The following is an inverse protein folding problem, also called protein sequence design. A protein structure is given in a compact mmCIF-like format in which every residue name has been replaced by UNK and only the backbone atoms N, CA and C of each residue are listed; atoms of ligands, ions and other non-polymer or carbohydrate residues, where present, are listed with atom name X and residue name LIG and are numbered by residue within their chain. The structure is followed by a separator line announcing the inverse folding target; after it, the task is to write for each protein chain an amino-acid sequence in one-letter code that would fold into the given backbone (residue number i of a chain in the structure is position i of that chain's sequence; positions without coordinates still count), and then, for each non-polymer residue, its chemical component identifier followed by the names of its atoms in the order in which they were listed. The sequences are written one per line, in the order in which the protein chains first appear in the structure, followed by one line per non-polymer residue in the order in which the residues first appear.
data_IF_714863417812
#
_entry.id   IF_714863417812
#
_cell.length_a   1.000
_cell.length_b   1.000
_cell.length_c   1.000
_cell.angle_alpha   90.00
_cell.angle_beta   90.00
_cell.angle_gamma   90.00
#
_symmetry.space_group_name_H-M   'P 1'
#
loop_
_entity.id
_entity.type
_entity.pdbx_description
1 polymer ?
#
# COMPACT_ATOMS: atom_id res chain seq x y z
N UNK A 1 -6.97 -21.86 -16.86
CA UNK A 1 -7.78 -20.93 -15.91
C UNK A 1 -8.81 -21.57 -16.49
N UNK A 2 -9.53 -21.99 -17.61
CA UNK A 2 -10.67 -22.17 -17.87
C UNK A 2 -11.20 -23.94 -17.01
N UNK A 3 -10.24 -24.44 -16.90
CA UNK A 3 -10.57 -25.88 -16.28
C UNK A 3 -10.67 -25.74 -14.19
N UNK A 4 -10.05 -24.66 -14.11
CA UNK A 4 -9.99 -24.05 -12.66
C UNK A 4 -11.34 -23.04 -12.80
N UNK A 5 -11.88 -22.36 -13.46
CA UNK A 5 -13.30 -21.75 -13.41
C UNK A 5 -14.18 -23.54 -13.44
N UNK A 6 -14.17 -24.35 -14.23
CA UNK A 6 -15.39 -25.47 -14.34
C UNK A 6 -15.30 -26.14 -13.40
N UNK A 7 -14.00 -26.30 -12.67
CA UNK A 7 -13.69 -26.80 -11.40
C UNK A 7 -14.79 -26.14 -10.34
N UNK A 8 -14.65 -25.04 -10.46
CA UNK A 8 -15.31 -24.04 -9.50
C UNK A 8 -16.91 -23.88 -9.31
N UNK A 9 -17.36 -24.05 -10.36
CA UNK A 9 -18.44 -24.11 -11.50
C UNK A 9 -19.56 -25.95 -10.52
N UNK A 10 -18.66 -26.93 -10.86
CA UNK A 10 -19.22 -27.90 -10.42
C UNK A 10 -19.25 -28.06 -8.98
N UNK A 11 -18.59 -27.29 -8.21
CA UNK A 11 -18.43 -27.42 -6.43
C UNK A 11 -19.74 -26.36 -5.49
N UNK A 12 -19.75 -25.84 -6.65
CA UNK A 12 -21.46 -24.85 -6.64
C UNK A 12 -23.02 -25.19 -7.33
N UNK A 13 -22.56 -26.48 -8.11
CA UNK A 13 -23.84 -27.50 -8.38
C UNK A 13 -24.28 -28.26 -7.21
N UNK A 14 -22.91 -28.82 -6.53
CA UNK A 14 -22.98 -29.86 -5.95
C UNK A 14 -23.91 -29.30 -4.22
N UNK A 15 -23.74 -27.95 -4.12
CA UNK A 15 -24.19 -27.43 -3.11
C UNK A 15 -26.12 -27.53 -3.05
N UNK A 16 -26.36 -28.24 -1.46
CA UNK A 16 -27.70 -29.09 -1.67
C UNK A 16 -28.48 -27.54 -2.32
N UNK A 17 -29.55 -27.68 -2.90
CA UNK A 17 -30.38 -26.63 -3.73
C UNK A 17 -31.41 -26.66 -2.35
N UNK A 18 -31.40 -25.17 -2.17
CA UNK A 18 -32.43 -24.55 -0.97
C UNK A 18 -33.38 -24.61 -2.08
N UNK A 19 -34.69 -25.05 -1.64
CA UNK A 19 -35.79 -25.28 -1.96
C UNK A 19 -36.46 -23.97 -2.06
N UNK A 20 -37.09 -23.45 -3.17
CA UNK A 20 -37.49 -22.28 -3.66
C UNK A 20 -38.38 -21.49 -3.10
N UNK A 21 -38.78 -22.65 -1.80
CA UNK A 21 -39.68 -21.60 -1.02
C UNK A 21 -39.38 -21.28 -0.06
N UNK A 22 -38.09 -21.28 0.74
CA UNK A 22 -37.47 -20.71 1.53
C UNK A 22 -36.96 -19.31 0.84
N UNK A 23 -36.78 -18.68 -0.40
CA UNK A 23 -36.68 -17.38 -0.98
C UNK A 23 -37.61 -16.42 -0.70
N UNK A 24 -39.03 -16.87 -0.33
CA UNK A 24 -39.77 -16.22 -0.29
C UNK A 24 -40.06 -15.73 1.11
N UNK A 25 -39.51 -16.06 1.99
CA UNK A 25 -38.99 -15.48 3.62
C UNK A 25 -38.28 -14.31 3.46
N UNK A 26 -37.39 -14.29 2.82
CA UNK A 26 -36.73 -13.19 2.80
C UNK A 26 -36.81 -12.07 2.02
N UNK A 27 -38.03 -11.41 1.93
CA UNK A 27 -38.12 -9.93 0.57
C UNK A 27 -37.11 -9.09 1.65
N UNK A 28 -36.28 -8.46 1.00
CA UNK A 28 -35.14 -7.53 1.36
C UNK A 28 -33.77 -8.44 1.72
N UNK A 29 -33.17 -10.15 1.44
CA UNK A 29 -31.96 -10.22 1.98
C UNK A 29 -31.17 -10.65 0.89
N UNK A 30 -30.27 -9.61 -0.09
CA UNK A 30 -29.59 -9.88 -0.85
C UNK A 30 -28.51 -10.64 -0.40
N UNK A 31 -28.49 -11.86 -1.23
CA UNK A 31 -27.33 -12.86 -1.59
C UNK A 31 -26.11 -12.86 -2.53
N UNK A 32 -24.98 -13.05 -1.95
CA UNK A 32 -23.63 -12.58 -3.07
C UNK A 32 -23.09 -13.45 -3.19
N UNK A 33 -22.45 -14.14 -3.97
CA UNK A 33 -21.39 -14.97 -3.91
C UNK A 33 -19.79 -13.54 -3.82
N UNK A 34 -19.09 -13.83 -2.89
CA UNK A 34 -17.93 -13.39 -2.71
C UNK A 34 -16.50 -13.94 -3.19
N UNK A 35 -15.96 -14.20 -4.52
CA UNK A 35 -14.72 -14.43 -4.93
C UNK A 35 -13.77 -14.13 -3.79
N UNK A 36 -13.02 -14.96 -2.97
CA UNK A 36 -11.59 -14.34 -2.62
C UNK A 36 -10.92 -15.02 -3.37
N UNK A 37 -9.16 -15.39 -2.77
CA UNK A 37 -8.57 -15.51 -3.57
C UNK A 37 -8.77 -17.48 -3.71
N UNK A 38 -9.33 -17.74 -2.68
CA UNK A 38 -9.05 -19.17 -2.43
C UNK A 38 -10.50 -19.90 -2.07
N UNK A 39 -11.67 -19.19 -1.65
CA UNK A 39 -13.15 -19.43 -1.82
C UNK A 39 -14.24 -18.79 -1.98
N UNK A 40 -15.20 -19.06 -2.40
CA UNK A 40 -16.37 -18.55 -2.54
C UNK A 40 -17.44 -18.28 -1.41
N UNK A 41 -17.47 -16.85 -1.15
CA UNK A 41 -18.22 -16.82 0.03
C UNK A 41 -19.13 -16.08 -0.17
N UNK A 42 -20.36 -17.07 -0.60
CA UNK A 42 -21.69 -16.99 -0.06
C UNK A 42 -22.27 -15.61 0.95
N UNK A 43 -22.22 -14.69 0.68
CA UNK A 43 -22.91 -13.06 2.13
C UNK A 43 -24.25 -12.86 1.67
N UNK A 44 -24.97 -13.21 2.62
CA UNK A 44 -26.42 -12.89 2.64
C UNK A 44 -26.75 -11.68 3.27
N UNK A 45 -27.06 -10.71 2.75
CA UNK A 45 -27.39 -9.08 3.26
C UNK A 45 -28.90 -9.05 3.91
N UNK A 46 -28.94 -9.30 5.08
CA UNK A 46 -30.08 -8.38 5.61
C UNK A 46 -29.02 -7.08 6.53
N UNK A 47 -29.80 -5.54 6.36
CA UNK A 47 -29.13 -4.79 5.87
C UNK A 47 -29.54 -4.16 7.64
N UNK A 48 -30.56 -4.82 8.46
CA UNK A 48 -31.24 -4.59 9.72
C UNK A 48 -30.58 -5.23 10.90
N UNK A 49 -30.13 -6.40 10.31
CA UNK A 49 -29.41 -7.68 11.40
C UNK A 49 -27.89 -8.02 10.77
N UNK A 50 -27.56 -6.92 10.60
CA UNK A 50 -25.88 -7.09 10.39
C UNK A 50 -24.76 -7.13 11.59
N UNK A 51 -25.19 -7.13 12.44
CA UNK A 51 -24.72 -7.31 13.62
C UNK A 51 -24.56 -8.75 14.18
N UNK A 52 -25.62 -9.37 13.88
CA UNK A 52 -25.67 -11.11 13.81
C UNK A 52 -24.57 -11.91 12.94
N UNK A 53 -24.39 -11.10 11.61
CA UNK A 53 -23.34 -11.33 10.62
C UNK A 53 -22.23 -11.25 11.49
N UNK A 54 -22.40 -9.97 11.65
CA UNK A 54 -20.52 -9.51 12.24
C UNK A 54 -19.83 -10.44 13.03
N UNK A 55 -20.95 -11.08 14.10
CA UNK A 55 -20.61 -11.86 15.16
C UNK A 55 -20.89 -13.51 14.85
N UNK A 56 -20.85 -13.88 13.68
CA UNK A 56 -21.07 -15.21 13.12
C UNK A 56 -19.69 -15.88 13.63
N UNK A 57 -19.80 -17.18 13.86
CA UNK A 57 -18.61 -17.76 14.53
C UNK A 57 -17.68 -17.76 12.91
N UNK A 58 -17.53 -18.24 12.14
CA UNK A 58 -17.31 -18.31 11.22
C UNK A 58 -16.55 -16.86 10.45
N UNK A 59 -17.16 -15.87 10.87
CA UNK A 59 -16.88 -14.39 10.57
C UNK A 59 -15.85 -14.06 11.67
N UNK A 60 -16.25 -14.30 12.52
CA UNK A 60 -14.87 -14.33 13.48
C UNK A 60 -13.85 -14.62 13.50
N UNK A 61 -13.68 -15.90 13.33
CA UNK A 61 -12.80 -17.22 12.73
C UNK A 61 -11.92 -16.57 11.47
N UNK A 62 -12.34 -16.27 10.91
CA UNK A 62 -12.19 -15.12 9.45
C UNK A 62 -10.89 -14.25 9.46
N UNK A 63 -11.85 -13.31 11.06
CA UNK A 63 -11.06 -12.10 11.45
C UNK A 63 -9.91 -12.43 12.15
N UNK A 64 -9.66 -13.21 13.07
CA UNK A 64 -8.75 -13.73 13.71
C UNK A 64 -7.65 -14.37 13.23
N UNK A 65 -7.93 -14.84 11.85
CA UNK A 65 -6.93 -15.78 11.13
C UNK A 65 -6.13 -14.57 10.23
N UNK A 66 -6.88 -13.85 9.81
CA UNK A 66 -6.12 -12.17 9.69
C UNK A 66 -5.65 -11.48 10.41
N UNK A 67 -6.07 -11.16 11.81
CA UNK A 67 -5.27 -10.53 12.52
C UNK A 67 -3.63 -11.25 12.86
N UNK A 68 -4.21 -12.59 13.00
CA UNK A 68 -3.12 -13.65 13.40
C UNK A 68 -1.94 -13.15 12.03
N UNK A 69 -2.63 -13.77 10.99
CA UNK A 69 -1.44 -13.58 10.38
C UNK A 69 -0.83 -12.56 9.69
N UNK A 70 -1.00 -10.69 10.10
CA UNK A 70 -0.46 -10.00 10.35
C UNK A 70 0.25 -9.02 11.09
N UNK A 71 0.62 -10.16 12.14
CA UNK A 71 1.32 -10.10 13.32
C UNK A 71 1.82 -8.46 13.79
N UNK A 72 0.39 -7.85 13.90
CA UNK A 72 0.92 -6.22 14.25
C UNK A 72 1.24 -6.26 16.23
N UNK A 73 1.97 -5.08 16.41
CA UNK A 73 2.15 -5.33 17.72
C UNK A 73 1.31 -4.70 18.64
N UNK A 74 1.05 -4.93 19.65
CA UNK A 74 -0.16 -4.75 21.00
C UNK A 74 -0.22 -3.65 21.01
N UNK A 75 -1.36 -2.66 21.24
CA UNK A 75 -2.30 -1.99 21.69
C UNK A 75 -1.69 -1.10 22.88
N UNK A 76 -2.33 -0.40 23.83
CA UNK A 76 -2.00 0.28 24.94
C UNK A 76 -2.13 -0.92 26.15
N UNK A 77 -2.46 -1.57 25.82
CA UNK A 77 -2.49 -3.31 26.96
C UNK A 77 -1.09 -3.80 26.68
N UNK A 78 -0.58 -3.20 25.46
CA UNK A 78 0.69 -4.58 25.54
C UNK A 78 0.50 -5.92 24.54
N UNK A 79 -0.76 -6.22 24.50
CA UNK A 79 -1.27 -7.61 24.54
C UNK A 79 -0.99 -7.79 22.85
N UNK A 80 0.18 -9.05 23.04
CA UNK A 80 0.36 -9.47 21.79
C UNK A 80 -0.61 -10.13 20.92
N UNK A 81 -0.56 -10.49 19.47
CA UNK A 81 -1.43 -11.32 18.50
C UNK A 81 -1.26 -12.62 19.26
N UNK A 82 -0.28 -13.66 19.83
CA UNK A 82 -0.26 -14.55 20.21
C UNK A 82 -1.03 -14.95 21.64
N UNK A 83 -0.89 -13.85 22.83
CA UNK A 83 -2.24 -14.04 23.48
C UNK A 83 -3.47 -13.68 23.11
N UNK A 84 -4.06 -13.65 21.58
CA UNK A 84 -5.23 -13.09 21.36
C UNK A 84 -6.24 -14.86 21.68
N UNK A 85 -5.27 -15.91 21.56
CA UNK A 85 -6.56 -17.01 21.58
C UNK A 85 -6.50 -17.56 22.98
N UNK A 86 -5.93 -17.64 23.84
CA UNK A 86 -5.81 -17.67 25.14
C UNK A 86 -6.75 -16.79 25.81
N UNK A 87 -6.83 -15.50 25.49
CA UNK A 87 -7.93 -14.12 25.73
C UNK A 87 -8.92 -14.69 25.65
N UNK A 88 -9.30 -14.72 23.90
CA UNK A 88 -10.62 -15.33 23.84
C UNK A 88 -11.09 -16.66 24.48
N UNK A 89 -10.41 -17.62 24.86
CA UNK A 89 -11.04 -18.65 25.38
C UNK A 89 -11.30 -18.36 26.74
N UNK A 90 -10.87 -17.56 27.27
CA UNK A 90 -11.83 -16.74 28.48
C UNK A 90 -12.55 -16.15 28.88
N UNK A 91 -12.73 -15.19 27.76
CA UNK A 91 -13.37 -14.04 27.43
C UNK A 91 -14.36 -13.59 26.16
N UNK A 92 -14.81 -14.95 25.73
CA UNK A 92 -15.65 -14.71 24.69
C UNK A 92 -16.77 -14.40 24.46
N UNK A 93 -17.34 -15.06 25.39
CA UNK A 93 -18.94 -15.34 25.65
C UNK A 93 -19.07 -13.56 26.25
N UNK A 94 -18.25 -13.24 26.97
CA UNK A 94 -18.62 -12.21 27.85
C UNK A 94 -18.40 -10.64 26.51
N UNK A 95 -17.64 -10.77 25.49
CA UNK A 95 -17.01 -10.00 24.06
C UNK A 95 -18.35 -10.13 23.85
N UNK A 96 -18.85 -10.80 23.60
CA UNK A 96 -19.82 -11.51 22.66
C UNK A 96 -21.41 -10.98 22.93
N UNK A 97 -21.60 -10.86 24.29
CA UNK A 97 -22.86 -10.35 25.22
C UNK A 97 -22.71 -9.07 25.29
N UNK A 98 -21.23 -8.07 25.46
CA UNK A 98 -21.35 -6.73 25.55
C UNK A 98 -21.40 -6.22 23.76
N UNK A 99 -21.05 -6.87 22.90
CA UNK A 99 -21.34 -6.33 21.93
C UNK A 99 -22.61 -6.48 21.63
N UNK A 100 -23.43 -7.30 21.97
CA UNK A 100 -24.83 -7.49 22.05
C UNK A 100 -25.97 -6.72 22.25
N UNK A 101 -25.15 -6.77 23.43
CA UNK A 101 -25.92 -5.32 24.35
C UNK A 101 -25.65 -4.12 23.93
N UNK A 102 -24.61 -3.61 23.06
CA UNK A 102 -24.48 -2.11 23.00
C UNK A 102 -23.16 -1.95 24.29
N UNK A 103 -22.91 -2.95 25.30
CA UNK A 103 -22.28 -1.95 26.52
C UNK A 103 -20.71 -1.92 26.08
N UNK A 104 -20.20 -2.95 24.79
CA UNK A 104 -19.26 -2.79 24.37
C UNK A 104 -18.22 -1.32 24.25
N UNK A 105 -17.16 -1.00 25.16
CA UNK A 105 -16.49 0.08 24.86
C UNK A 105 -15.25 0.51 24.20
N UNK A 106 -14.65 0.42 23.22
CA UNK A 106 -13.70 0.29 22.46
C UNK A 106 -12.12 0.86 23.46
N UNK A 107 -11.24 0.22 23.48
CA UNK A 107 -9.91 1.01 24.20
C UNK A 107 -9.77 2.21 23.10
N UNK A 108 -8.84 2.97 23.37
CA UNK A 108 -8.06 4.00 23.30
C UNK A 108 -7.15 3.35 22.14
N UNK A 109 -6.49 4.27 21.19
CA UNK A 109 -5.62 3.69 20.11
C UNK A 109 -4.44 4.40 20.83
N UNK A 110 -3.17 3.12 20.82
CA UNK A 110 -1.71 3.87 21.34
C UNK A 110 -1.32 4.43 20.62
N UNK A 111 -1.17 5.99 20.46
CA UNK A 111 -0.39 6.87 19.26
C UNK A 111 1.18 6.02 19.11
N UNK A 112 1.59 5.99 17.56
CA UNK A 112 3.06 6.02 16.98
C UNK A 112 3.60 6.74 16.17
N UNK A 113 4.58 7.69 15.88
CA UNK A 113 4.80 8.57 15.64
C UNK A 113 5.87 7.91 13.93
N UNK A 114 5.66 7.70 12.86
CA UNK A 114 6.25 7.60 11.87
C UNK A 114 7.54 8.56 11.42
N UNK A 115 8.88 8.58 10.94
CA UNK A 115 9.31 9.81 10.27
C UNK A 115 8.90 9.87 9.03
N UNK A 116 8.50 10.66 8.25
CA UNK A 116 7.88 10.86 6.43
C UNK A 116 9.68 11.28 5.91
N UNK A 117 9.33 11.19 4.73
CA UNK A 117 10.88 12.07 3.52
C UNK A 117 11.25 13.34 3.84
N UNK A 118 10.32 13.93 4.17
CA UNK A 118 10.54 15.35 4.05
C UNK A 118 10.45 15.73 5.96
N UNK A 119 11.28 15.11 6.75
CA UNK A 119 11.41 15.39 8.04
C UNK A 119 9.74 15.78 8.78
N UNK A 120 8.41 15.59 8.02
CA UNK A 120 7.83 15.48 8.96
C UNK A 120 6.94 13.99 9.80
N UNK A 121 6.52 14.13 10.93
CA UNK A 121 5.92 12.76 10.94
C UNK A 121 4.39 12.28 10.28
N UNK A 122 4.07 11.28 10.40
CA UNK A 122 3.15 10.62 10.40
C UNK A 122 2.89 10.00 11.97
N UNK A 123 1.41 10.34 12.04
CA UNK A 123 0.98 9.95 13.51
C UNK A 123 0.03 8.71 13.09
N UNK A 124 0.48 7.35 13.75
CA UNK A 124 -0.55 6.33 13.49
C UNK A 124 -0.89 5.52 14.86
N UNK A 125 -2.27 5.26 14.87
CA UNK A 125 -3.22 4.76 15.86
C UNK A 125 -3.05 3.36 15.72
N UNK A 126 -2.81 2.42 16.68
CA UNK A 126 -2.38 1.36 17.26
C UNK A 126 -3.16 0.75 18.41
N UNK A 127 -4.45 0.16 17.48
CA UNK A 127 -5.37 -0.61 18.79
C UNK A 127 -5.13 -2.01 19.23
N UNK A 128 -5.87 -2.33 20.11
CA UNK A 128 -5.55 -3.41 21.06
C UNK A 128 -5.71 -4.94 20.05
N UNK A 129 -5.48 -5.68 20.46
CA UNK A 129 -5.54 -7.28 19.49
C UNK A 129 -7.29 -7.02 19.53
N UNK A 130 -7.85 -6.81 20.73
CA UNK A 130 -9.44 -7.45 20.51
C UNK A 130 -10.35 -6.76 19.66
N UNK A 131 -9.77 -4.93 19.78
CA UNK A 131 -10.63 -4.29 19.22
C UNK A 131 -10.23 -4.63 17.27
N UNK A 132 -9.10 -4.82 16.75
CA UNK A 132 -8.60 -5.12 15.73
C UNK A 132 -9.59 -6.07 15.19
N UNK A 133 -9.69 -7.67 16.35
CA UNK A 133 -10.55 -8.45 16.17
C UNK A 133 -12.07 -7.88 15.82
N UNK A 134 -12.58 -7.13 16.35
CA UNK A 134 -14.09 -6.68 15.93
C UNK A 134 -14.06 -5.85 14.68
N UNK A 135 -13.16 -5.15 14.91
CA UNK A 135 -13.04 -3.91 13.48
C UNK A 135 -12.99 -4.92 12.14
N UNK A 136 -11.90 -6.05 12.71
CA UNK A 136 -11.87 -6.84 10.99
C UNK A 136 -12.78 -7.57 11.19
N UNK A 137 -13.89 -8.06 11.74
CA UNK A 137 -15.40 -8.54 11.20
C UNK A 137 -16.23 -7.83 10.76
N UNK A 138 -16.00 -6.83 11.40
CA UNK A 138 -17.44 -5.46 10.92
C UNK A 138 -16.70 -5.03 9.44
N UNK A 139 -15.50 -4.85 9.04
CA UNK A 139 -14.58 -4.73 7.50
C UNK A 139 -15.39 -5.53 6.77
N UNK A 140 -14.89 -7.58 7.18
CA UNK A 140 -15.49 -8.22 6.53
C UNK A 140 -16.73 -8.29 5.75
N UNK A 141 -17.54 -8.14 6.69
CA UNK A 141 -19.43 -7.58 6.51
C UNK A 141 -19.32 -6.50 5.82
N UNK A 142 -19.16 -5.84 6.29
CA UNK A 142 -19.19 -4.20 5.48
C UNK A 142 -18.67 -4.21 3.92
N UNK A 143 -17.68 -4.36 3.66
CA UNK A 143 -16.74 -3.84 2.55
C UNK A 143 -17.63 -4.80 1.37
N UNK A 144 -18.00 -6.28 1.26
CA UNK A 144 -19.48 -6.62 -0.24
C UNK A 144 -19.93 -5.63 -0.12
N UNK A 145 -21.02 -5.03 0.66
CA UNK A 145 -22.12 -4.10 0.95
C UNK A 145 -21.52 -2.94 0.10
N UNK A 146 -20.85 -1.97 0.16
CA UNK A 146 -19.81 -0.95 0.19
C UNK A 146 -19.49 -0.64 -1.46
N UNK A 147 -18.74 -2.12 -1.34
CA UNK A 147 -17.45 -2.64 -3.29
C UNK A 147 -18.86 -2.54 -3.94
N UNK A 148 -19.72 -2.67 -3.74
CA UNK A 148 -21.17 -2.47 -4.85
C UNK A 148 -21.36 -0.73 -5.23
N UNK A 149 -21.02 0.00 -4.49
CA UNK A 149 -21.22 1.54 -4.79
C UNK A 149 -20.56 2.44 -4.89
N UNK A 150 -19.26 1.59 -4.94
CA UNK A 150 -17.72 2.53 -5.21
C UNK A 150 -17.70 2.40 -6.52
N UNK A 151 -16.91 3.56 -7.13
CA UNK A 151 -16.46 4.13 -8.32
C UNK A 151 -15.53 3.45 -8.62
N UNK A 152 -15.82 3.08 -10.07
CA UNK A 152 -14.64 1.91 -11.00
C UNK A 152 -13.38 2.59 -10.89
N UNK A 153 -13.25 3.61 -10.76
CA UNK A 153 -12.03 4.79 -10.82
C UNK A 153 -11.63 4.85 -9.34
N UNK A 154 -11.62 4.52 -8.49
CA UNK A 154 -11.45 4.32 -7.15
C UNK A 154 -10.85 3.02 -6.75
N UNK A 155 -9.47 3.02 -5.93
CA UNK A 155 -8.74 1.63 -6.62
C UNK A 155 -8.12 1.81 -5.09
N UNK A 156 -7.89 2.06 -4.48
CA UNK A 156 -6.99 2.43 -2.65
C UNK A 156 -7.69 1.39 -2.39
N UNK A 157 -7.78 1.02 -1.46
CA UNK A 157 -7.87 -0.02 -0.21
C UNK A 157 -8.71 -0.99 -0.85
N UNK A 158 -9.25 -1.22 -1.80
CA UNK A 158 -10.40 -2.22 -2.57
C UNK A 158 -9.81 -3.83 -2.89
N UNK A 159 -10.43 -4.62 -2.80
CA UNK A 159 -10.40 -5.97 -3.28
C UNK A 159 -9.85 -5.85 -4.39
N UNK A 160 -9.02 -6.98 -4.99
CA UNK A 160 -8.25 -7.21 -6.54
C UNK A 160 -8.26 -5.78 -7.15
N UNK A 161 -8.25 -4.53 -6.72
CA UNK A 161 -7.86 -3.65 -7.03
C UNK A 161 -6.23 -2.80 -6.68
N UNK A 162 -5.64 -2.27 -7.34
CA UNK A 162 -4.54 -1.85 -6.96
C UNK A 162 -3.77 -0.85 -7.91
N UNK A 163 -2.61 -0.03 -6.79
CA UNK A 163 -1.75 0.85 -7.89
C UNK A 163 -1.71 1.18 -9.41
N UNK A 164 -1.23 -0.26 -9.86
CA UNK A 164 -1.04 -0.19 -11.07
C UNK A 164 -2.30 -0.30 -12.28
N UNK A 165 -3.61 -0.55 -11.10
CA UNK A 165 -4.70 -0.47 -12.42
C UNK A 165 -5.31 1.13 -12.49
N UNK A 166 -4.66 1.43 -11.22
CA UNK A 166 -4.89 3.32 -11.23
C UNK A 166 -4.29 3.68 -12.25
N UNK A 167 -3.04 3.14 -12.69
CA UNK A 167 -2.06 4.18 -13.14
C UNK A 167 -2.52 3.31 -14.94
N UNK A 168 -2.67 2.50 -14.75
CA UNK A 168 -3.32 1.73 -16.54
C UNK A 168 -4.53 2.98 -17.21
N UNK A 169 -5.99 2.99 -15.91
CA UNK A 169 -6.70 4.02 -16.41
C UNK A 169 -6.26 5.09 -16.05
N UNK A 170 -5.33 5.88 -15.53
CA UNK A 170 -4.82 7.10 -15.51
C UNK A 170 -3.86 7.21 -17.24
N UNK A 171 -3.71 6.51 -17.51
CA UNK A 171 -2.62 6.30 -18.43
C UNK A 171 -3.40 6.54 -19.82
N UNK A 172 -5.08 5.55 -19.65
CA UNK A 172 -5.65 5.38 -21.26
C UNK A 172 -6.40 6.87 -20.89
N UNK A 173 -6.70 7.68 -20.05
CA UNK A 173 -7.22 8.81 -20.07
C UNK A 173 -6.52 10.14 -20.27
N UNK A 174 -5.47 9.81 -20.56
CA UNK A 174 -4.00 10.95 -20.85
C UNK A 174 -3.97 10.60 -22.12
N UNK A 175 -4.32 9.48 -22.59
CA UNK A 175 -4.10 9.12 -24.56
C UNK A 175 -5.28 9.37 -24.84
N UNK A 176 -6.28 9.53 -24.45
CA UNK A 176 -7.53 10.27 -25.09
C UNK A 176 -7.31 11.78 -25.07
N UNK A 177 -6.36 12.04 -24.53
CA UNK A 177 -6.01 13.60 -24.85
C UNK A 177 -6.27 14.38 -23.58
N UNK A 178 -6.61 13.81 -22.21
CA UNK A 178 -6.97 14.90 -21.27
C UNK A 178 -5.31 15.07 -20.54
N UNK A 179 -5.02 16.19 -21.33
CA UNK A 179 -3.36 16.90 -20.49
C UNK A 179 -3.16 17.30 -19.80
N UNK A 180 -4.08 17.99 -18.98
CA UNK A 180 -4.64 18.80 -18.02
C UNK A 180 -4.94 18.00 -16.90
N UNK A 181 -4.58 18.36 -15.34
CA UNK A 181 -5.38 17.54 -14.43
C UNK A 181 -5.15 18.25 -13.10
N UNK A 182 -6.11 18.33 -12.17
CA UNK A 182 -6.00 18.66 -11.07
C UNK A 182 -5.46 17.56 -10.14
N UNK A 183 -4.62 17.76 -9.55
CA UNK A 183 -3.72 16.99 -8.21
C UNK A 183 -4.09 17.14 -6.76
N UNK A 184 -5.62 16.40 -6.62
CA UNK A 184 -6.00 16.60 -5.18
C UNK A 184 -5.46 16.38 -3.53
N UNK A 185 -5.40 16.97 -3.30
CA UNK A 185 -4.17 16.86 -1.75
C UNK A 185 -5.11 17.54 -0.39
N UNK A 186 -5.85 16.04 0.27
CA UNK A 186 -6.69 16.57 1.56
C UNK A 186 -5.68 16.69 2.36
N UNK A 187 -6.10 17.36 3.55
CA UNK A 187 -5.30 18.16 4.49
C UNK A 187 -5.29 17.19 6.17
N UNK A 188 -4.60 16.32 5.91
CA UNK A 188 -4.71 15.01 7.01
C UNK A 188 -5.79 14.74 6.84
N UNK A 189 -6.06 14.00 5.99
CA UNK A 189 -7.74 13.47 5.89
C UNK A 189 -8.08 12.34 6.77
N UNK A 190 -7.43 11.39 7.23
CA UNK A 190 -7.57 10.66 8.34
C UNK A 190 -7.64 11.19 10.02
N UNK A 191 -7.14 12.16 9.96
CA UNK A 191 -7.38 13.38 11.41
C UNK A 191 -8.34 14.37 11.04
N UNK A 192 -9.16 14.60 9.58
CA UNK A 192 -9.82 15.44 9.71
C UNK A 192 -11.44 14.72 9.43
N UNK A 193 -11.67 13.92 9.12
CA UNK A 193 -12.85 13.24 9.09
C UNK A 193 -13.80 13.47 10.16
N UNK A 194 -15.23 14.37 9.47
CA UNK A 194 -16.82 14.62 10.44
C UNK A 194 -16.93 13.20 10.46
N UNK A 195 -16.92 13.14 12.38
CA UNK A 195 -17.87 11.98 12.86
C UNK A 195 -19.44 11.69 12.55
N UNK A 196 -19.94 13.15 12.13
CA UNK A 196 -21.34 13.08 11.79
C UNK A 196 -21.35 12.63 10.60
N UNK A 197 -21.06 13.98 10.10
CA UNK A 197 -20.96 13.56 8.32
C UNK A 197 -20.47 11.58 7.65
N UNK A 198 -19.56 11.22 8.45
CA UNK A 198 -19.68 9.80 8.05
C UNK A 198 -20.53 8.82 8.77
N UNK A 199 -21.26 9.13 10.10
CA UNK A 199 -22.19 8.65 10.31
C UNK A 199 -23.49 8.51 9.66
N UNK A 200 -23.97 9.87 8.89
CA UNK A 200 -25.06 10.02 8.32
C UNK A 200 -24.87 9.05 6.68
N UNK A 201 -23.54 9.58 6.47
CA UNK A 201 -23.32 8.69 4.98
C UNK A 201 -23.24 7.26 5.52
N UNK A 202 -23.11 6.66 6.39
CA UNK A 202 -23.33 4.82 6.66
C UNK A 202 -24.35 5.11 7.20
N UNK A 203 -25.17 5.51 7.68
CA UNK A 203 -26.94 4.97 8.19
C UNK A 203 -27.68 5.21 7.03
N UNK A 204 -27.30 5.36 5.71
CA UNK A 204 -28.10 5.81 4.64
C UNK A 204 -28.18 4.58 3.84
N UNK A 205 -27.26 3.63 4.11
CA UNK A 205 -26.48 2.05 3.70
C UNK A 205 -26.79 0.90 5.05
N UNK A 206 -26.13 1.40 5.85
CA UNK A 206 -26.47 0.20 7.41
C UNK A 206 -27.66 0.75 7.40
N UNK A 207 -28.73 -0.19 8.06
CA UNK A 207 -29.86 0.03 8.70
C UNK A 207 -29.87 -0.38 10.76
N UNK A 208 -29.07 -1.16 10.57
CA UNK A 208 -28.62 -1.84 12.05
C UNK A 208 -28.22 -1.12 12.35
N UNK A 209 -28.86 -0.22 13.35
CA UNK A 209 -28.15 1.01 14.45
C UNK A 209 -27.55 0.89 15.33
N UNK A 210 -27.04 -0.37 15.80
CA UNK A 210 -26.26 -1.12 16.90
C UNK A 210 -24.66 -1.56 16.10
N UNK A 211 -25.18 -1.70 14.97
CA UNK A 211 -23.57 -1.96 14.21
C UNK A 211 -23.23 -0.06 13.52
N UNK A 212 -23.46 0.74 13.38
CA UNK A 212 -23.63 2.54 13.54
C UNK A 212 -23.41 2.91 14.51
N UNK A 213 -23.62 2.43 15.63
CA UNK A 213 -23.53 2.71 17.46
C UNK A 213 -22.08 2.62 17.74
N UNK A 214 -21.98 1.00 16.96
CA UNK A 214 -20.82 0.46 17.63
C UNK A 214 -19.16 1.31 16.71
N UNK A 215 -19.68 1.81 15.84
CA UNK A 215 -18.59 2.44 14.58
C UNK A 215 -17.91 3.38 14.99
N UNK A 216 -19.25 4.52 15.26
CA UNK A 216 -19.09 5.35 15.97
C UNK A 216 -18.40 5.71 17.38
N UNK A 217 -18.34 4.81 18.60
CA UNK A 217 -18.15 4.40 19.41
C UNK A 217 -16.52 4.13 19.09
N UNK A 218 -15.98 3.70 18.03
CA UNK A 218 -14.71 3.25 17.84
C UNK A 218 -13.60 4.74 16.97
N UNK A 219 -14.87 5.25 16.43
CA UNK A 219 -14.39 6.92 16.11
C UNK A 219 -14.00 7.65 17.39
N UNK A 220 -14.65 7.82 18.14
CA UNK A 220 -14.60 8.69 19.39
C UNK A 220 -13.96 7.47 20.81
N UNK A 221 -13.34 6.41 20.63
CA UNK A 221 -12.26 5.39 21.08
C UNK A 221 -10.84 6.82 21.66
N UNK A 222 -10.97 7.74 21.39
CA UNK A 222 -9.48 8.18 21.74
C UNK A 222 -8.40 8.13 21.39
N UNK A 223 -7.36 8.42 22.00
CA UNK A 223 -6.09 8.76 21.30
C UNK A 223 -5.10 8.53 22.62
N UNK A 224 -4.11 7.69 23.27
CA UNK A 224 -3.13 7.45 24.39
C UNK A 224 -1.31 7.89 23.18
N UNK A 225 -1.32 9.30 23.53
CA UNK A 225 0.07 9.87 23.16
C UNK A 225 1.17 10.15 24.78
N UNK A 226 2.31 9.51 24.48
CA UNK A 226 2.72 9.37 25.55
C UNK A 226 2.20 9.09 26.62
N UNK A 227 1.26 8.41 26.87
CA UNK A 227 0.65 7.91 28.32
C UNK A 227 -0.57 9.20 29.04
N UNK A 228 -0.47 10.14 27.83
CA UNK A 228 -1.54 11.29 28.04
C UNK A 228 -2.49 10.25 27.49
N UNK A 229 -4.10 10.99 27.65
CA UNK A 229 -5.46 10.72 26.87
C UNK A 229 -5.62 11.86 26.14
N UNK A 230 -6.11 11.47 24.87
CA UNK A 230 -6.73 12.82 24.13
C UNK A 230 -8.00 12.38 23.63
N UNK A 231 -9.28 12.98 23.62
CA UNK A 231 -10.42 12.67 23.25
C UNK A 231 -10.72 13.09 21.63
N UNK A 232 -10.86 12.02 20.54
CA UNK A 232 -11.18 12.49 19.46
C UNK A 232 -12.69 12.89 18.80
N UNK A 233 -12.74 14.12 18.57
CA UNK A 233 -13.70 14.81 18.27
C UNK A 233 -13.93 14.69 16.55
N UNK A 234 -12.82 14.35 16.13
CA UNK A 234 -12.76 14.17 14.35
C UNK A 234 -11.74 13.05 13.70
N UNK A 235 -11.52 12.62 12.98
CA UNK A 235 -11.01 11.73 12.13
C UNK A 235 -11.54 10.07 12.18
N UNK A 236 -10.09 9.16 11.61
CA UNK A 236 -10.58 8.29 11.59
C UNK A 236 -9.43 7.65 12.26
N UNK A 237 -8.67 6.71 12.96
CA UNK A 237 -7.19 6.18 13.84
C UNK A 237 -6.71 5.60 12.25
N UNK A 238 -5.48 6.34 11.74
CA UNK A 238 -4.84 5.39 11.10
C UNK A 238 -3.86 4.23 11.33
N UNK A 239 -4.24 3.70 11.26
CA UNK A 239 -4.04 1.59 11.41
C UNK A 239 -5.10 0.79 11.53
N UNK A 240 -6.10 0.79 12.00
CA UNK A 240 -7.20 0.04 12.43
C UNK A 240 -7.59 -0.80 11.03
N UNK A 241 -8.29 -2.00 11.49
CA UNK A 241 -8.21 -2.52 10.02
C UNK A 241 -9.83 -2.17 9.35
N UNK A 242 -10.85 -0.94 10.14
CA UNK A 242 -11.85 -0.55 9.67
C UNK A 242 -11.67 1.18 8.80
N UNK A 243 -10.54 1.70 9.28
CA UNK A 243 -10.65 3.17 8.80
C UNK A 243 -9.90 3.01 7.39
N UNK A 244 -9.82 2.49 6.60
CA UNK A 244 -9.80 2.13 4.51
C UNK A 244 -10.96 2.05 4.54
N UNK A 245 -11.60 1.07 5.09
CA UNK A 245 -12.90 1.00 4.04
C UNK A 245 -13.75 2.35 4.51
N UNK A 246 -13.44 3.26 5.82
CA UNK A 246 -14.35 4.45 6.57
C UNK A 246 -14.07 5.76 5.25
N UNK A 247 -12.60 5.38 5.08
CA UNK A 247 -12.32 5.97 4.38
C UNK A 247 -12.90 6.32 2.90
N UNK A 248 -13.13 5.30 2.50
CA UNK A 248 -13.38 5.33 0.87
C UNK A 248 -15.24 5.40 0.73
N UNK A 249 -15.72 5.28 2.06
CA UNK A 249 -17.08 5.63 2.58
C UNK A 249 -17.43 6.91 2.19
N UNK A 250 -16.08 7.72 2.78
CA UNK A 250 -16.37 9.11 2.96
C UNK A 250 -16.44 9.74 1.68
N UNK A 251 -15.33 9.19 1.10
CA UNK A 251 -14.43 9.77 -0.38
C UNK A 251 -15.36 9.71 -1.52
N UNK A 252 -16.74 8.42 -1.13
CA UNK A 252 -17.52 7.99 -2.57
C UNK A 252 -18.42 8.73 -2.38
N UNK A 253 -18.50 9.86 -1.37
CA UNK A 253 -19.83 11.02 -2.10
C UNK A 253 -19.19 12.20 -2.83
N UNK A 254 -17.39 11.92 -2.91
CA UNK A 254 -16.63 13.04 -3.78
C UNK A 254 -16.84 12.29 -4.94
N UNK A 255 -16.68 11.19 -5.24
CA UNK A 255 -17.04 9.86 -6.52
C UNK A 255 -17.99 10.08 -7.43
N UNK A 256 -19.15 10.09 -6.19
CA UNK A 256 -20.49 10.28 -7.06
C UNK A 256 -20.55 11.69 -7.74
N UNK A 257 -20.27 12.92 -6.82
CA UNK A 257 -20.12 14.47 -7.51
C UNK A 257 -19.24 14.32 -8.55
N UNK A 258 -18.42 13.79 -8.98
CA UNK A 258 -17.39 13.97 -10.06
C UNK A 258 -18.05 13.08 -11.39
N UNK A 259 -18.45 11.74 -11.06
CA UNK A 259 -19.11 11.25 -12.10
C UNK A 259 -20.32 12.03 -12.23
N UNK A 260 -21.12 11.97 -11.42
CA UNK A 260 -22.59 13.76 -11.85
C UNK A 260 -22.13 14.56 -12.59
N UNK A 261 -20.73 15.28 -12.56
CA UNK A 261 -20.60 16.40 -13.54
C UNK A 261 -19.97 15.70 -14.55
N UNK A 262 -19.76 14.63 -15.24
CA UNK A 262 -19.24 13.72 -16.13
C UNK A 262 -17.42 14.01 -16.21
N UNK A 263 -16.83 14.06 -14.94
CA UNK A 263 -15.36 14.71 -14.90
C UNK A 263 -14.56 13.09 -14.88
N UNK A 264 -13.72 13.10 -15.51
CA UNK A 264 -12.75 11.73 -16.20
C UNK A 264 -11.63 11.82 -14.85
N UNK A 265 -11.70 11.38 -13.66
CA UNK A 265 -10.82 11.00 -12.67
C UNK A 265 -10.21 9.72 -11.77
N UNK A 266 -9.15 9.66 -11.21
CA UNK A 266 -8.59 8.56 -10.89
C UNK A 266 -7.85 8.78 -9.63
N UNK A 267 -9.05 7.77 -8.73
CA UNK A 267 -8.12 8.13 -7.17
C UNK A 267 -7.93 7.07 -6.27
N UNK A 268 -6.81 6.86 -5.54
CA UNK A 268 -6.13 5.68 -5.01
C UNK A 268 -6.47 6.42 -3.13
N UNK A 269 -7.00 5.92 -2.71
CA UNK A 269 -7.44 6.31 -1.26
C UNK A 269 -7.95 7.76 -1.02
N UNK A 270 -6.87 8.84 -0.55
CA UNK A 270 -7.06 10.25 -0.55
C UNK A 270 -6.29 10.48 -1.87
N UNK A 271 -5.55 10.11 -2.46
CA UNK A 271 -4.45 10.88 -3.38
C UNK A 271 -5.49 10.94 -5.25
N UNK A 272 -6.15 11.88 -5.47
CA UNK A 272 -7.09 12.08 -6.13
C UNK A 272 -6.63 12.75 -7.74
N UNK A 273 -6.28 12.40 -8.79
CA UNK A 273 -6.29 13.22 -10.20
C UNK A 273 -7.66 13.03 -11.01
N UNK A 274 -8.01 14.55 -11.29
CA UNK A 274 -9.16 14.75 -12.21
C UNK A 274 -8.82 15.32 -13.44
N UNK A 275 -9.02 14.89 -14.43
CA UNK A 275 -8.89 15.29 -15.38
C UNK A 275 -9.35 16.04 -16.65
N UNK A 276 -8.81 17.03 -17.10
CA UNK A 276 -8.92 17.43 -18.02
C UNK A 276 -8.46 18.12 -19.47
N UNK A 277 -9.32 18.53 -20.45
CA UNK A 277 -8.81 19.05 -21.60
C UNK A 277 -8.03 20.07 -21.84
N UNK A 278 -8.15 21.26 -20.99
CA UNK A 278 -7.39 22.64 -20.95
C UNK A 278 -6.97 23.19 -19.59
N UNK A 279 -6.11 23.73 -19.41
CA UNK A 279 -5.84 24.44 -18.06
C UNK A 279 -6.96 25.45 -17.65
N UNK A 280 -7.65 25.96 -18.23
CA UNK A 280 -9.07 27.02 -18.26
C UNK A 280 -10.10 25.92 -17.64
N UNK A 281 -10.03 25.01 -18.11
CA UNK A 281 -10.93 23.66 -17.68
C UNK A 281 -10.97 22.90 -16.16
N UNK A 282 -9.14 23.28 -15.81
CA UNK A 282 -8.88 22.07 -14.21
C UNK A 282 -8.74 23.84 -13.18
N UNK A 283 -8.58 24.43 -13.98
CA UNK A 283 -8.81 25.90 -12.78
C UNK A 283 -9.72 25.72 -12.55
N UNK A 284 -11.12 25.82 -12.97
CA UNK A 284 -13.00 25.89 -12.66
C UNK A 284 -12.60 24.80 -12.17
N UNK A 285 -12.56 23.42 -12.34
CA UNK A 285 -12.93 22.60 -11.75
C UNK A 285 -12.21 22.25 -10.42
N UNK A 286 -11.02 22.74 -10.17
CA UNK A 286 -10.11 22.93 -9.13
C UNK A 286 -10.80 23.25 -7.96
N UNK A 287 -11.10 24.76 -7.62
CA UNK A 287 -12.24 26.00 -7.55
C UNK A 287 -13.24 24.89 -7.08
N UNK A 288 -13.73 24.90 -7.69
CA UNK A 288 -15.64 24.32 -7.63
C UNK A 288 -15.48 22.98 -6.60
N UNK A 289 -14.81 22.03 -7.02
CA UNK A 289 -14.22 20.86 -6.41
C UNK A 289 -13.94 21.00 -4.90
N UNK A 290 -13.12 22.10 -4.55
CA UNK A 290 -12.55 22.68 -3.05
C UNK A 290 -13.46 22.97 -2.55
N UNK A 291 -14.38 24.02 -3.31
CA UNK A 291 -15.55 24.59 -2.67
C UNK A 291 -16.65 23.43 -2.03
N UNK A 292 -16.85 22.42 -2.86
CA UNK A 292 -17.22 20.97 -2.56
C UNK A 292 -17.27 20.15 -1.19
N UNK A 293 -15.83 19.89 -1.61
CA UNK A 293 -15.16 19.25 -0.25
C UNK A 293 -15.26 20.06 0.90
N UNK A 294 -14.58 21.33 1.30
CA UNK A 294 -14.94 21.77 1.94
C UNK A 294 -16.02 22.03 2.70
N UNK A 295 -17.47 22.56 2.65
CA UNK A 295 -18.52 22.86 2.40
C UNK A 295 -19.72 21.47 2.69
N UNK A 296 -19.40 20.68 1.51
CA UNK A 296 -20.59 19.31 2.08
C UNK A 296 -19.70 18.38 2.33
N UNK A 297 -18.57 17.92 2.57
CA UNK A 297 -17.91 16.75 2.88
C UNK A 297 -17.06 17.19 4.16
N UNK A 298 -17.04 18.47 4.68
CA UNK A 298 -16.32 18.93 5.71
C UNK A 298 -14.76 18.65 6.21
N UNK A 299 -14.60 18.23 4.67
CA UNK A 299 -12.77 17.58 4.78
C UNK A 299 -12.36 18.86 4.48
N UNK A 300 -10.80 19.14 4.92
CA UNK A 300 -9.83 20.13 4.27
C UNK A 300 -8.80 19.90 3.42
N UNK A 301 -9.21 20.87 2.22
CA UNK A 301 -7.95 20.92 1.08
C UNK A 301 -6.55 21.23 1.25
N UNK A 302 -5.75 20.81 1.01
CA UNK A 302 -4.06 21.19 1.19
C UNK A 302 -4.20 22.52 -0.36
N UNK A 303 -4.73 23.55 -0.24
CA UNK A 303 -4.45 24.72 -1.19
C UNK A 303 -3.23 24.92 -1.66
N UNK A 304 -1.71 24.67 -0.89
CA UNK A 304 -0.88 24.82 -1.26
C UNK A 304 -0.15 23.70 -2.70
N UNK A 305 -0.78 22.56 -2.37
CA UNK A 305 -0.15 21.42 -3.09
C UNK A 305 -1.81 21.12 -4.13
N UNK A 306 -2.57 20.93 -3.65
CA UNK A 306 -3.33 20.74 -4.84
C UNK A 306 -3.30 21.85 -5.88
N UNK A 307 -3.03 21.54 -7.45
CA UNK A 307 -2.75 21.66 -8.17
C UNK A 307 -3.24 21.82 -9.51
N UNK A 308 -3.68 22.98 -10.37
CA UNK A 308 -3.95 22.75 -11.82
C UNK A 308 -3.06 22.80 -12.55
N UNK A 309 -2.03 21.56 -13.70
CA UNK A 309 -1.23 21.64 -14.05
C UNK A 309 -1.25 20.83 -15.36
N UNK A 310 -0.33 20.74 -15.74
CA UNK A 310 -0.22 19.90 -17.19
C UNK A 310 0.05 18.59 -16.65
N UNK A 311 -0.38 17.13 -16.97
CA UNK A 311 -0.06 16.10 -16.22
C UNK A 311 1.60 15.94 -16.86
N UNK A 312 2.38 16.11 -17.28
CA UNK A 312 3.45 16.17 -17.33
C UNK A 312 4.15 16.49 -15.85
N UNK A 313 4.69 15.49 -15.47
CA UNK A 313 6.19 16.15 -14.51
C UNK A 313 5.15 16.28 -13.50
N UNK A 314 3.81 15.81 -13.13
CA UNK A 314 3.33 15.93 -11.91
C UNK A 314 3.72 13.92 -11.14
N UNK A 315 3.46 14.23 -9.84
CA UNK A 315 3.45 13.03 -9.15
C UNK A 315 2.55 11.81 -8.76
N UNK A 316 1.94 10.84 -9.32
CA UNK A 316 0.67 10.38 -8.96
C UNK A 316 1.54 8.66 -8.52
N UNK A 317 1.51 8.48 -7.33
CA UNK A 317 1.70 6.77 -6.86
C UNK A 317 3.34 6.82 -7.49
N UNK A 318 4.17 7.21 -7.35
CA UNK A 318 5.40 7.76 -7.84
C UNK A 318 6.05 7.55 -8.68
N UNK A 319 5.14 7.62 -10.20
CA UNK A 319 5.30 7.89 -11.64
C UNK A 319 4.84 8.99 -11.92
N UNK A 320 5.13 9.54 -13.08
CA UNK A 320 4.57 10.14 -13.79
C UNK A 320 4.88 10.61 -15.25
N UNK A 321 3.77 11.26 -16.40
CA UNK A 321 3.67 11.03 -17.41
C UNK A 321 4.31 12.19 -18.06
N UNK A 322 5.05 11.56 -19.20
CA UNK A 322 6.28 12.01 -19.78
C UNK A 322 6.53 12.33 -21.11
N UNK A 323 6.18 13.87 -21.69
CA UNK A 323 5.49 14.15 -22.83
C UNK A 323 6.93 14.04 -23.95
N UNK A 324 7.66 13.40 -23.33
CA UNK A 324 8.83 13.34 -24.47
C UNK A 324 8.81 11.93 -24.90
N UNK A 325 7.90 10.71 -24.27
CA UNK A 325 7.60 10.04 -24.57
C UNK A 325 6.22 9.31 -24.48
N UNK A 326 5.84 10.40 -25.47
CA UNK A 326 3.93 10.80 -25.82
C UNK A 326 3.17 10.38 -24.77
N UNK A 327 3.54 11.00 -23.49
CA UNK A 327 2.81 10.91 -22.12
C UNK A 327 2.65 9.16 -21.79
N UNK A 328 3.67 8.04 -22.08
CA UNK A 328 4.01 7.21 -21.55
C UNK A 328 4.17 7.53 -19.98
N UNK A 329 4.07 6.50 -19.14
CA UNK A 329 4.09 5.70 -17.92
C UNK A 329 6.02 6.20 -17.59
N UNK A 330 6.40 7.13 -16.97
CA UNK A 330 8.02 7.20 -16.62
C UNK A 330 7.75 7.15 -14.59
N UNK A 331 9.31 6.57 -14.37
CA UNK A 331 9.36 7.05 -12.92
C UNK A 331 9.19 8.25 -12.34
N UNK A 332 8.87 8.71 -11.40
CA UNK A 332 9.17 10.37 -11.03
C UNK A 332 10.28 10.74 -10.56
N UNK A 333 11.37 11.69 -11.07
CA UNK A 333 12.61 12.26 -10.43
C UNK A 333 12.91 11.41 -9.06
N UNK A 334 11.87 12.25 -8.03
CA UNK A 334 11.99 12.08 -6.51
C UNK A 334 11.96 10.66 -6.57
N UNK A 335 11.49 9.34 -7.27
CA UNK A 335 11.41 7.79 -6.66
C UNK A 335 12.48 7.39 -7.28
N UNK A 336 13.28 7.73 -8.52
CA UNK A 336 14.51 7.25 -8.73
C UNK A 336 15.83 7.94 -8.23
N UNK A 337 15.94 9.27 -6.96
CA UNK A 337 16.75 9.73 -6.51
C UNK A 337 16.63 8.89 -5.07
N UNK A 338 15.46 8.37 -4.75
CA UNK A 338 15.15 7.43 -3.59
C UNK A 338 15.48 5.99 -3.33
N UNK A 339 15.20 5.60 -4.90
CA UNK A 339 15.81 4.45 -5.06
C UNK A 339 17.80 4.33 -5.62
N UNK A 340 18.24 5.43 -5.45
CA UNK A 340 19.52 5.45 -5.74
C UNK A 340 20.14 5.75 -4.53
N UNK A 341 19.67 6.98 -3.40
CA UNK A 341 19.93 6.86 -2.18
C UNK A 341 20.04 5.55 -1.33
N UNK A 342 18.73 4.59 -1.60
CA UNK A 342 18.66 3.52 -0.97
C UNK A 342 19.78 2.54 -1.49
N UNK A 343 19.64 2.39 -2.43
CA UNK A 343 21.22 1.00 -3.25
C UNK A 343 22.69 2.00 -2.74
N UNK A 344 22.74 3.03 -2.43
CA UNK A 344 23.93 4.07 -1.65
C UNK A 344 24.01 3.53 -0.39
N UNK A 345 23.26 3.44 0.60
CA UNK A 345 22.90 2.68 2.13
C UNK A 345 23.27 1.58 1.95
N UNK A 346 22.74 0.55 1.34
CA UNK A 346 22.68 -1.05 1.20
C UNK A 346 24.36 -1.17 0.95
N UNK A 347 24.90 -0.18 -0.07
CA UNK A 347 26.43 -0.46 -0.37
C UNK A 347 26.98 0.55 0.38
N UNK A 348 26.48 0.88 1.18
CA UNK A 348 27.94 1.38 2.01
C UNK A 348 28.97 0.44 2.77
N UNK A 349 30.10 1.00 2.76
CA UNK A 349 31.13 0.01 3.21
C UNK A 349 31.35 -0.12 4.80
N UNK A 350 30.44 0.66 5.57
CA UNK A 350 30.69 1.15 7.10
C UNK A 350 29.05 0.24 7.35
N UNK A 351 28.17 -0.13 6.48
CA UNK A 351 27.00 -1.16 7.52
C UNK A 351 27.60 -2.64 7.88
N UNK A 352 29.03 -3.14 7.89
CA UNK A 352 29.13 -4.51 8.80
C UNK A 352 28.61 -5.40 8.24
N UNK A 353 28.27 -5.69 6.95
CA UNK A 353 27.36 -6.87 6.48
C UNK A 353 28.56 -7.52 5.75
N UNK A 354 28.46 -8.48 5.74
CA UNK A 354 29.11 -9.46 4.57
C UNK A 354 28.61 -10.00 3.56
N UNK A 355 28.76 -10.57 3.02
CA UNK A 355 28.80 -10.33 1.29
C UNK A 355 27.21 -11.15 1.24
N UNK A 356 26.50 -12.69 1.78
CA UNK A 356 25.31 -13.30 1.37
C UNK A 356 24.44 -12.00 2.47
N UNK A 357 24.38 -11.73 3.06
CA UNK A 357 23.75 -10.29 3.40
C UNK A 357 23.23 -8.99 3.17
N UNK A 358 24.11 -8.58 2.14
CA UNK A 358 24.16 -7.43 1.55
C UNK A 358 23.38 -7.66 0.05
N UNK A 359 23.74 -9.09 -0.45
CA UNK A 359 23.48 -9.50 -1.77
C UNK A 359 21.31 -10.14 -1.69
N UNK A 360 21.48 -10.56 -0.46
CA UNK A 360 20.32 -11.00 -0.26
C UNK A 360 19.68 -9.64 0.04
N UNK A 361 19.84 -8.55 0.82
CA UNK A 361 19.08 -7.01 1.09
C UNK A 361 18.89 -6.05 -0.47
N UNK A 362 19.97 -7.13 -1.26
CA UNK A 362 19.99 -5.80 -2.47
C UNK A 362 19.20 -6.28 -3.47
N UNK A 363 18.82 -7.93 -3.84
CA UNK A 363 17.77 -8.49 -4.29
C UNK A 363 16.72 -8.52 -3.90
N UNK A 364 15.99 -8.57 -2.41
CA UNK A 364 15.08 -8.07 -2.02
C UNK A 364 14.30 -6.80 -2.24
N UNK A 365 15.10 -5.12 -2.39
CA UNK A 365 15.03 -4.24 -2.85
C UNK A 365 14.56 -4.01 -3.88
N UNK A 366 15.91 -4.53 -5.04
CA UNK A 366 16.00 -4.53 -6.55
C UNK A 366 14.26 -5.43 -6.66
N UNK A 367 13.92 -6.42 -6.70
CA UNK A 367 12.85 -7.50 -6.75
C UNK A 367 11.91 -6.04 -6.91
N UNK A 368 11.65 -5.68 -5.24
CA UNK A 368 10.72 -5.27 -4.64
C UNK A 368 10.16 -3.74 -5.57
N UNK A 369 11.29 -3.46 -5.88
CA UNK A 369 11.42 -1.57 -6.67
C UNK A 369 11.26 -1.75 -8.02
N UNK A 370 11.64 -3.22 -8.63
CA UNK A 370 11.47 -2.86 -10.44
C UNK A 370 9.46 -3.66 -10.52
N UNK A 371 9.20 -4.77 -9.28
CA UNK A 371 8.07 -5.27 -9.30
C UNK A 371 6.72 -4.18 -9.52
N UNK A 372 7.38 -2.93 -8.39
CA UNK A 372 6.79 -1.98 -8.40
C UNK A 372 6.20 -0.58 -9.54
N UNK A 373 7.62 -0.82 -10.18
CA UNK A 373 7.90 0.67 -11.49
C UNK A 373 7.99 -0.39 -12.76
N UNK A 374 7.73 -1.36 -12.85
CA UNK A 374 7.88 -2.44 -13.99
C UNK A 374 6.92 -1.47 -15.48
N UNK A 375 5.57 -1.07 -15.03
CA UNK A 375 4.68 -0.14 -15.59
C UNK A 375 5.87 1.17 -16.17
N UNK A 376 6.77 1.58 -15.73
CA UNK A 376 7.71 2.32 -17.12
C UNK A 376 8.45 2.30 -17.41
N UNK A 377 8.73 3.02 -18.90
CA UNK A 377 10.05 2.85 -19.63
C UNK A 377 11.43 3.11 -18.66
N UNK A 378 11.98 2.26 -18.65
CA UNK A 378 13.62 1.94 -17.66
C UNK A 378 14.31 1.95 -18.13
N UNK A 379 14.63 0.96 -19.37
CA UNK A 379 15.73 0.51 -19.95
C UNK A 379 16.77 1.00 -20.10
N UNK A 380 17.27 2.38 -20.50
CA UNK A 380 18.61 3.44 -20.69
C UNK A 380 19.00 3.60 -18.71
N UNK A 381 17.69 3.73 -18.03
CA UNK A 381 18.02 4.08 -16.95
C UNK A 381 18.26 2.56 -16.06
N UNK A 382 18.24 2.11 -15.99
CA UNK A 382 18.36 1.12 -15.38
C UNK A 382 19.82 0.62 -15.74
N UNK A 383 20.39 0.48 -17.18
CA UNK A 383 21.55 0.28 -17.46
C UNK A 383 22.58 1.20 -17.09
N UNK A 384 22.25 2.51 -16.59
CA UNK A 384 23.13 3.61 -16.46
C UNK A 384 23.35 3.01 -14.74
N UNK A 385 22.42 3.04 -14.07
CA UNK A 385 22.23 2.33 -12.33
C UNK A 385 23.05 1.00 -11.99
N UNK A 386 22.82 0.14 -12.95
CA UNK A 386 23.25 -1.00 -12.74
C UNK A 386 25.01 -0.83 -13.01
N UNK A 387 25.58 -0.36 -13.82
CA UNK A 387 27.14 -0.06 -14.40
C UNK A 387 27.65 0.92 -12.49
N UNK A 388 26.57 2.17 -12.11
CA UNK A 388 26.89 1.97 -11.14
C UNK A 388 26.62 1.48 -9.61
N UNK A 389 25.85 0.87 -9.75
CA UNK A 389 25.91 -0.14 -8.70
C UNK A 389 26.74 -1.17 -8.75
N UNK A 390 27.03 -1.70 -9.92
CA UNK A 390 28.25 -2.67 -9.93
C UNK A 390 29.53 -2.01 -9.42
N UNK A 391 29.84 -0.56 -9.72
CA UNK A 391 31.29 -0.05 -9.47
C UNK A 391 31.13 -0.18 -7.44
N UNK A 392 30.03 0.15 -6.81
CA UNK A 392 29.52 0.09 -5.23
C UNK A 392 29.89 -1.30 -5.00
N UNK A 393 29.56 -2.41 -5.67
CA UNK A 393 29.46 -3.39 -4.77
C UNK A 393 31.31 -4.35 -5.14
N UNK A 394 31.58 -3.82 -6.16
CA UNK A 394 33.05 -3.99 -6.40
C UNK A 394 33.69 -2.98 -5.26
N UNK A 395 33.18 -2.15 -5.24
CA UNK A 395 34.14 -1.21 -3.59
C UNK A 395 34.05 -2.12 -2.08
N UNK A 396 32.48 -2.13 -2.62
CA UNK A 396 32.26 -3.10 -0.84
C UNK A 396 32.97 -4.62 -0.77
N UNK A 397 33.45 -5.43 -1.98
CA UNK A 397 34.12 -6.59 -2.00
C UNK A 397 35.78 -6.39 -2.03
N UNK A 398 36.16 -4.60 -2.37
CA UNK A 398 37.67 -4.08 -1.93
C UNK A 398 38.13 -4.24 -0.81
N UNK A 399 36.93 -3.18 -0.04
CA UNK A 399 36.90 -3.25 1.70
C UNK A 399 37.19 -4.19 2.14
N UNK A 400 36.37 -5.04 1.91
CA UNK A 400 36.18 -6.41 2.69
C UNK A 400 37.75 -7.12 2.56
N UNK A 401 37.90 -7.29 1.60
CA UNK A 401 39.49 -7.94 1.21
C UNK A 401 40.51 -6.79 2.15
N UNK A 402 40.81 -6.73 3.47
CA UNK A 402 40.92 -5.88 4.16
C UNK A 402 42.58 -5.52 3.95
N UNK A 403 43.52 -6.52 3.92
CA UNK A 403 45.09 -6.53 3.72
C UNK A 403 45.53 -6.70 2.50
N UNK A 404 46.84 -5.96 2.15
CA UNK A 404 46.79 -5.72 0.94
C UNK A 404 47.18 -7.50 0.73
N UNK A 405 48.01 -8.21 0.80
CA UNK A 405 48.28 -9.93 0.75
C UNK A 405 47.00 -10.40 -0.04
N UNK A 406 46.00 -10.01 1.33
CA UNK A 406 44.45 -11.11 1.31
C UNK A 406 44.09 -9.97 -0.66
N UNK A 407 44.45 -9.15 -0.73
CA UNK A 407 43.94 -8.55 -2.17
C UNK A 407 44.33 -9.25 -3.28
N UNK A 408 45.61 -9.39 -3.06
CA UNK A 408 46.68 -9.95 -4.11
C UNK A 408 45.95 -11.57 -4.57
N UNK A 409 46.58 -12.43 -3.07
CA UNK A 409 45.55 -13.44 -2.99
C UNK A 409 44.33 -13.71 -4.18
N UNK A 410 43.44 -12.83 -3.79
CA UNK A 410 41.78 -12.68 -3.91
C UNK A 410 42.23 -12.52 -5.47
N UNK A 411 42.63 -11.42 -5.89
CA UNK A 411 42.90 -11.20 -7.31
C UNK A 411 43.88 -12.05 -8.43
N UNK A 412 44.55 -12.91 -7.64
CA UNK A 412 44.92 -14.13 -8.39
C UNK A 412 44.03 -14.92 -9.03
N UNK A 413 43.73 -15.37 -7.49
CA UNK A 413 42.80 -16.28 -7.16
C UNK A 413 41.36 -16.07 -8.59
N UNK A 414 41.31 -14.50 -9.36
CA UNK A 414 40.13 -14.65 -10.22
C UNK A 414 40.99 -14.30 -11.64
N UNK A 415 42.42 -15.05 -11.51
CA UNK A 415 42.62 -15.02 -12.74
C UNK A 415 43.62 -13.52 -13.23
N UNK A 416 44.12 -12.66 -12.33
CA UNK A 416 45.14 -11.46 -12.81
C UNK A 416 46.36 -11.89 -12.31
N UNK A 417 47.15 -11.63 -13.71
CA UNK A 417 48.81 -11.93 -13.23
C UNK A 417 49.45 -11.36 -11.80
N UNK A 418 50.08 -12.36 -11.74
CA UNK A 418 50.60 -11.85 -10.28
C UNK A 418 51.83 -10.78 -9.91
N UNK A 419 52.04 -10.17 -10.94
CA UNK A 419 53.04 -8.63 -10.80
C UNK A 419 51.78 -7.33 -10.88
N UNK A 420 50.58 -7.57 -11.45
CA UNK A 420 49.71 -6.91 -11.60
C UNK A 420 48.70 -6.97 -10.30
N UNK A 421 48.07 -7.62 -9.67
CA UNK A 421 47.98 -8.23 -8.80
C UNK A 421 48.60 -7.32 -7.40
N UNK A 422 50.36 -7.72 -7.61
CA UNK A 422 51.01 -7.10 -6.07
C UNK A 422 50.60 -5.57 -7.03
N UNK A 423 50.88 -4.96 -7.42
CA UNK A 423 51.01 -3.85 -8.36
C UNK A 423 49.84 -2.62 -7.62
N UNK A 424 48.52 -3.13 -8.19
CA UNK A 424 47.30 -2.84 -7.33
C UNK A 424 47.18 -3.01 -6.09
N UNK A 425 47.23 -4.22 -5.20
CA UNK A 425 46.98 -4.45 -3.94
C UNK A 425 47.90 -3.44 -3.01
N UNK A 426 49.02 -3.39 -3.26
CA UNK A 426 49.84 -2.61 -2.48
C UNK A 426 50.25 -0.77 -2.83
N UNK A 427 49.33 -0.66 -4.07
CA UNK A 427 49.23 0.61 -4.64
C UNK A 427 48.32 1.92 -3.17
N UNK A 428 49.46 2.86 -2.73
CA UNK A 428 48.66 3.47 -1.17
C UNK A 428 48.08 4.86 -1.59
N UNK A 429 47.80 4.90 -2.84
CA UNK A 429 47.34 6.27 -2.95
C UNK A 429 46.18 6.54 -4.00
N UNK A 430 45.67 5.12 -4.11
CA UNK A 430 44.12 5.13 -4.45
C UNK A 430 43.12 5.46 -4.05
N UNK A 431 42.36 5.99 -3.51
CA UNK A 431 40.77 5.93 -2.98
C UNK A 431 40.27 4.49 -3.22
N UNK A 432 39.31 3.66 -2.36
CA UNK A 432 38.91 2.69 -2.49
C UNK A 432 37.81 3.02 -3.81
N UNK A 433 37.21 3.94 -4.03
CA UNK A 433 36.36 4.25 -5.41
C UNK A 433 37.40 4.27 -6.62
N UNK A 434 38.02 5.33 -6.91
CA UNK A 434 38.88 5.14 -7.89
C UNK A 434 39.99 3.59 -8.41
N UNK A 435 39.91 3.07 -7.20
CA UNK A 435 40.60 1.26 -7.66
C UNK A 435 39.84 0.59 -8.34
N UNK A 436 38.71 0.02 -7.71
CA UNK A 436 37.76 -0.32 -8.25
C UNK A 436 36.31 0.21 -9.27
N UNK A 437 37.29 1.43 -10.19
CA UNK A 437 37.22 1.96 -11.69
C UNK A 437 38.17 1.00 -12.68
N UNK A 438 39.32 0.52 -12.29
CA UNK A 438 40.28 0.27 -12.79
C UNK A 438 40.17 -1.08 -13.55
N UNK A 439 40.67 -1.35 -14.78
CA UNK A 439 40.53 -2.17 -15.52
C UNK A 439 40.53 -3.69 -15.14
N UNK A 440 41.71 -3.68 -14.18
CA UNK A 440 42.16 -5.11 -13.49
C UNK A 440 41.16 -5.34 -12.17
N UNK A 441 40.82 -4.69 -11.66
CA UNK A 441 38.91 -4.56 -10.86
C UNK A 441 37.87 -5.31 -11.43
N UNK A 442 37.90 -4.69 -12.96
CA UNK A 442 36.62 -4.71 -13.68
C UNK A 442 36.85 -6.06 -14.79
N UNK A 443 38.25 -6.24 -14.58
CA UNK A 443 38.07 -7.86 -14.66
C UNK A 443 38.40 -9.41 -14.14
N UNK A 444 39.26 -8.69 -12.82
CA UNK A 444 39.23 -9.92 -11.46
C UNK A 444 37.42 -9.93 -11.08
N UNK A 445 36.91 -8.73 -10.81
CA UNK A 445 35.20 -9.08 -10.40
C UNK A 445 34.62 -8.46 -11.17
N UNK A 446 34.20 -9.24 -12.48
CA UNK A 446 33.66 -8.52 -13.41
C UNK A 446 31.84 -9.01 -13.31
N UNK A 447 31.09 -8.28 -14.62
CA UNK A 447 30.12 -8.33 -14.57
C UNK A 447 29.45 -9.96 -14.02
N UNK A 448 30.13 -10.78 -15.44
CA UNK A 448 29.46 -12.32 -14.79
C UNK A 448 29.45 -12.71 -14.07
N UNK A 449 30.80 -12.03 -13.25
CA UNK A 449 30.65 -13.15 -11.95
C UNK A 449 30.19 -12.45 -10.54
N UNK A 450 29.78 -11.58 -10.78
CA UNK A 450 29.01 -10.99 -10.28
C UNK A 450 27.71 -11.61 -10.35
N UNK A 451 26.74 -11.86 -11.17
CA UNK A 451 25.98 -12.32 -11.79
C UNK A 451 25.75 -13.69 -11.39
N UNK A 452 26.85 -14.43 -11.68
CA UNK A 452 27.31 -15.90 -11.26
C UNK A 452 27.08 -16.07 -9.53
N UNK A 453 27.88 -14.95 -8.78
CA UNK A 453 27.68 -14.91 -7.21
C UNK A 453 26.19 -14.61 -6.54
N UNK A 454 25.45 -14.58 -7.75
CA UNK A 454 23.99 -13.87 -7.37
C UNK A 454 23.65 -12.60 -6.85
N UNK A 455 24.25 -11.58 -7.46
CA UNK A 455 24.25 -10.18 -7.03
C UNK A 455 23.09 -9.77 -8.34
N UNK A 456 22.42 -9.00 -7.91
CA UNK A 456 21.09 -8.85 -8.31
C UNK A 456 21.37 -7.51 -9.53
N UNK A 457 20.89 -7.99 -11.10
CA UNK A 457 20.98 -6.97 -12.17
C UNK A 457 19.87 -6.56 -12.33
N UNK A 458 19.61 -4.92 -12.30
CA UNK A 458 18.11 -3.81 -12.44
C UNK A 458 17.70 -4.22 -13.69
N UNK A 459 18.67 -3.79 -14.48
CA UNK A 459 18.09 -4.04 -16.02
C UNK A 459 17.47 -5.91 -16.43
N UNK A 460 18.56 -6.63 -16.25
CA UNK A 460 17.84 -8.28 -16.02
C UNK A 460 16.86 -8.41 -15.31
N UNK A 461 16.51 -7.70 -14.04
CA UNK A 461 15.24 -8.80 -13.72
C UNK A 461 14.34 -7.00 -13.64
N UNK A 462 13.96 -5.80 -14.80
CA UNK A 462 13.30 -5.37 -15.10
C UNK A 462 12.68 -6.18 -16.67
N UNK A 463 13.58 -6.91 -17.43
CA UNK A 463 13.15 -7.62 -18.50
C UNK A 463 12.41 -8.72 -18.24
N UNK A 464 12.56 -9.56 -16.82
CA UNK A 464 11.74 -10.42 -16.31
C UNK A 464 10.33 -10.21 -16.71
N UNK A 465 9.88 -8.86 -16.55
CA UNK A 465 8.50 -8.28 -16.69
C UNK A 465 8.50 -8.06 -17.93
N UNK A 466 8.38 -8.13 -19.13
CA UNK A 466 8.82 -7.45 -19.87
C UNK A 466 9.60 -9.02 -20.82
N UNK A 467 9.30 -9.90 -21.00
CA UNK A 467 9.81 -11.03 -22.39
C UNK A 467 9.13 -10.31 -23.54
N UNK A 468 10.37 -10.74 -24.04
CA UNK A 468 10.64 -10.32 -25.71
C UNK A 468 8.74 -10.48 -26.46
#
# INVERSE_FOLDING_TARGET
MEERMQKTLTNVIDLPQRDRTESKWYEGVQTFMWMTEDNIVEVTFDKEHLLEAILDPKNLNRAYKTVMRNKGCGGIDKMSCEQLLPWLLANKDSLIRSLQDGTYRPNPVRRVEIPKDNGKKRLLGIPTVVDRLVQQAINQVLTPIYERQFSRTSFGFRPKKGCHDALREAQKIVNEGYRYVVDLDLERFFDTVCHSRLIEILSRTIKDGRVVSLIHKYLRSGVINHGVFETSKEGTPQGGPLSPLLSNIMLNELDKELERRGLLYVRYADDAMIFCKSKRAAGRVRDSITEYIENKLHLKVNREKTKASNVNGVKYLGYTFSSINDYKLSVHPKSKAKMKSKLKELTSRSNGWGYEVRKRKLTEYVRGWIGYYYLASLKTFLSKMDEWLRHRIRMCIWKAWKRPKTRMENLIKCGIDAYEAHRVSYSKWRGYWRITGTPILHMAISNANLKKKGYPCLLDSYLEWHPK
#
